data_IF_144646661924
#
_entry.id   IF_144646661924
#
_cell.length_a   1.000
_cell.length_b   1.000
_cell.length_c   1.000
_cell.angle_alpha   90.00
_cell.angle_beta   90.00
_cell.angle_gamma   90.00
#
_symmetry.space_group_name_H-M   'P 1'
#
loop_
_entity.id
_entity.type
_entity.pdbx_description
1 polymer ?
#
# COMPACT_ATOMS: atom_id res chain seq x y z
N UNK A 1 -9.53 -8.90 -21.72
CA UNK A 1 -9.10 -7.69 -22.19
C UNK A 1 -7.63 -7.76 -21.15
N UNK A 2 -6.96 -7.66 -21.86
CA UNK A 2 -5.05 -7.54 -21.02
C UNK A 2 -5.26 -6.23 -20.19
N UNK A 3 -5.16 -6.23 -18.98
CA UNK A 3 -5.08 -5.34 -17.85
C UNK A 3 -3.75 -4.83 -18.04
N UNK A 4 -3.67 -3.55 -18.72
CA UNK A 4 -2.74 -2.88 -18.72
C UNK A 4 -2.01 -1.87 -17.74
N UNK A 5 -1.02 -2.43 -16.96
CA UNK A 5 -0.58 -1.97 -15.64
C UNK A 5 1.00 -1.70 -15.84
N UNK A 6 1.72 -0.45 -15.66
CA UNK A 6 3.11 -0.48 -15.94
C UNK A 6 3.46 0.19 -15.00
N UNK A 7 4.64 -0.39 -13.92
CA UNK A 7 5.84 0.12 -13.07
C UNK A 7 6.82 0.73 -13.57
N UNK A 8 6.87 2.40 -13.48
CA UNK A 8 7.77 3.62 -14.26
C UNK A 8 9.14 3.57 -13.04
N UNK A 9 10.16 2.87 -12.84
CA UNK A 9 10.82 3.04 -11.46
C UNK A 9 12.33 3.11 -11.95
N UNK A 10 13.21 3.80 -11.41
CA UNK A 10 14.68 3.30 -11.25
C UNK A 10 15.11 2.69 -10.17
N UNK A 11 14.13 1.88 -9.04
CA UNK A 11 14.53 1.30 -7.43
C UNK A 11 15.41 0.07 -8.23
N UNK A 12 16.16 0.22 -7.04
CA UNK A 12 16.77 1.01 -5.67
C UNK A 12 17.15 2.01 -5.67
N UNK A 13 17.75 2.38 -6.74
CA UNK A 13 18.25 3.79 -7.02
C UNK A 13 17.79 5.28 -6.13
N UNK A 14 16.55 5.44 -7.00
CA UNK A 14 15.41 6.04 -6.42
C UNK A 14 14.64 5.18 -5.83
N UNK A 15 13.64 5.67 -4.77
CA UNK A 15 12.39 5.26 -3.66
C UNK A 15 11.22 5.61 -4.74
N UNK A 16 11.60 6.33 -5.21
CA UNK A 16 10.10 6.99 -6.19
C UNK A 16 9.70 5.73 -7.26
N UNK A 17 8.01 5.23 -7.64
CA UNK A 17 7.53 4.42 -8.68
C UNK A 17 6.45 4.83 -8.62
N UNK A 18 6.21 5.52 -9.92
CA UNK A 18 4.85 5.94 -10.78
C UNK A 18 4.08 4.36 -11.22
N UNK A 19 3.51 3.94 -11.11
CA UNK A 19 2.76 2.91 -11.22
C UNK A 19 0.80 3.47 -11.83
N UNK A 20 0.90 3.07 -13.59
CA UNK A 20 0.05 3.29 -13.90
C UNK A 20 -1.09 2.44 -14.66
N UNK A 21 -2.03 2.43 -14.17
CA UNK A 21 -2.90 1.41 -14.41
C UNK A 21 -4.14 2.33 -15.43
N UNK A 22 -5.20 1.80 -16.24
CA UNK A 22 -5.64 2.03 -17.62
C UNK A 22 -6.51 3.53 -16.90
N UNK A 23 -7.44 3.38 -15.72
CA UNK A 23 -8.04 4.93 -15.17
C UNK A 23 -7.06 5.57 -14.52
N UNK A 24 -6.21 4.95 -13.75
CA UNK A 24 -5.50 5.31 -12.29
C UNK A 24 -3.96 5.45 -12.22
N UNK A 25 -3.10 6.79 -11.83
CA UNK A 25 -1.88 6.40 -11.08
C UNK A 25 -1.69 7.00 -10.53
N UNK A 26 -0.92 6.15 -9.64
CA UNK A 26 -0.46 5.60 -8.54
C UNK A 26 1.00 6.49 -7.93
N UNK A 27 1.58 7.57 -7.34
CA UNK A 27 2.70 7.49 -7.08
C UNK A 27 3.13 7.21 -5.66
N UNK A 28 4.27 6.23 -5.66
CA UNK A 28 4.80 5.66 -4.55
C UNK A 28 6.45 6.30 -4.50
N UNK A 29 6.34 6.40 -2.86
CA UNK A 29 7.62 7.13 -2.10
C UNK A 29 8.14 6.09 -1.29
N UNK A 30 8.71 4.73 -1.43
CA UNK A 30 9.22 3.99 -0.67
C UNK A 30 10.30 4.65 0.63
N UNK A 31 9.37 4.36 1.94
CA UNK A 31 10.57 5.43 3.29
C UNK A 31 11.07 4.33 3.71
N UNK A 32 10.41 2.90 3.77
CA UNK A 32 11.16 1.53 4.55
C UNK A 32 10.75 0.53 3.40
N UNK A 33 12.59 -0.22 3.37
CA UNK A 33 11.72 -1.69 2.28
C UNK A 33 11.53 -2.60 2.84
N UNK A 34 10.37 -3.16 2.78
CA UNK A 34 9.89 -4.42 3.10
C UNK A 34 10.83 -5.73 3.35
N UNK A 35 10.58 -6.34 4.20
CA UNK A 35 11.36 -7.48 4.94
C UNK A 35 9.96 -8.44 4.69
N UNK A 36 10.53 -9.76 4.06
CA UNK A 36 9.72 -10.66 4.56
C UNK A 36 9.73 -11.73 6.03
N UNK A 37 8.27 -11.84 6.58
CA UNK A 37 8.56 -12.67 7.50
C UNK A 37 9.14 -14.51 6.86
N UNK A 38 10.16 -15.24 7.60
CA UNK A 38 9.85 -16.60 7.84
C UNK A 38 8.58 -17.16 7.32
N UNK A 39 8.78 -18.14 6.17
CA UNK A 39 7.75 -18.69 5.53
C UNK A 39 6.41 -19.49 6.11
N UNK A 40 7.03 -19.68 7.44
CA UNK A 40 6.23 -20.60 9.01
C UNK A 40 5.42 -19.20 8.80
N UNK A 41 5.27 -17.96 8.67
CA UNK A 41 4.62 -16.71 9.52
C UNK A 41 4.24 -16.03 8.59
N UNK A 42 4.86 -15.98 7.29
CA UNK A 42 4.37 -15.01 6.50
C UNK A 42 2.71 -15.29 6.29
N UNK A 43 1.85 -13.78 6.12
CA UNK A 43 1.17 -14.03 5.91
C UNK A 43 0.19 -13.00 4.25
N UNK A 44 -0.81 -13.72 3.66
CA UNK A 44 -0.83 -13.39 2.16
C UNK A 44 -2.66 -12.38 2.59
N UNK A 45 -2.37 -11.69 1.62
CA UNK A 45 -4.05 -10.84 0.99
C UNK A 45 -4.89 -11.66 0.93
N UNK A 46 -5.93 -11.00 0.92
CA UNK A 46 -7.21 -11.95 0.57
C UNK A 46 -7.28 -11.67 -0.79
N UNK A 47 -7.52 -12.21 -1.58
CA UNK A 47 -8.13 -12.25 -3.26
C UNK A 47 -6.99 -12.77 -4.14
N UNK A 48 -5.97 -11.77 -4.09
CA UNK A 48 -4.81 -11.91 -5.07
C UNK A 48 -3.75 -12.13 -4.33
N UNK A 49 -3.78 -12.37 -3.25
CA UNK A 49 -2.50 -13.38 -2.05
C UNK A 49 -0.95 -12.73 -2.78
N UNK A 50 -1.20 -11.63 -2.21
CA UNK A 50 0.22 -10.81 -2.20
C UNK A 50 0.96 -11.14 -0.79
N UNK A 51 2.28 -11.32 -1.08
CA UNK A 51 2.64 -11.43 0.35
C UNK A 51 3.15 -9.96 1.24
N UNK A 52 2.59 -10.33 2.76
CA UNK A 52 2.45 -8.94 3.62
C UNK A 52 3.73 -9.00 4.13
N UNK A 53 4.53 -7.95 3.89
CA UNK A 53 5.94 -8.02 4.49
C UNK A 53 5.93 -7.31 5.50
N UNK A 54 6.82 -7.50 6.66
CA UNK A 54 7.33 -6.61 7.82
C UNK A 54 7.95 -5.51 7.74
N UNK A 55 7.77 -4.49 8.68
CA UNK A 55 8.99 -2.82 8.91
C UNK A 55 8.80 -2.31 7.46
N UNK A 56 7.61 -2.07 6.62
CA UNK A 56 7.36 -2.04 5.09
C UNK A 56 6.97 -0.64 5.38
N UNK A 57 6.86 0.79 4.64
CA UNK A 57 6.49 1.72 4.86
C UNK A 57 6.59 2.39 3.54
N UNK A 58 5.51 3.29 3.00
CA UNK A 58 5.30 3.87 1.70
C UNK A 58 4.38 5.39 1.79
N UNK A 59 4.92 6.03 1.23
CA UNK A 59 3.98 7.25 1.01
C UNK A 59 3.43 6.67 -0.19
N UNK A 60 2.21 7.09 -0.27
CA UNK A 60 1.18 6.63 -1.77
C UNK A 60 0.46 7.87 -2.03
N UNK A 61 0.55 8.74 -3.29
CA UNK A 61 0.02 10.26 -3.75
C UNK A 61 -1.43 9.39 -5.32
N UNK A 62 -2.40 9.62 -5.07
CA UNK A 62 -3.13 9.38 -6.04
C UNK A 62 -4.35 10.55 -6.34
N UNK A 63 -4.37 10.65 -7.52
CA UNK A 63 -5.60 12.44 -7.97
C UNK A 63 -5.07 12.70 -8.75
N UNK A 64 -5.40 13.84 -9.11
CA UNK A 64 -5.36 14.88 -10.00
C UNK A 64 -5.24 16.22 -9.53
N UNK A 65 -4.17 16.87 -9.61
CA UNK A 65 -3.36 18.37 -8.74
C UNK A 65 -3.81 18.79 -7.91
N UNK A 66 -4.90 19.49 -7.87
CA UNK A 66 -5.58 19.96 -6.38
C UNK A 66 -6.07 19.52 -5.45
N UNK A 67 -6.56 17.61 -6.10
CA UNK A 67 -7.63 16.98 -5.37
C UNK A 67 -6.68 15.64 -4.93
N UNK A 68 -4.94 16.01 -4.77
CA UNK A 68 -4.36 14.64 -4.69
C UNK A 68 -4.50 14.52 -3.44
N UNK A 69 -4.65 13.08 -2.86
CA UNK A 69 -4.55 12.48 -1.74
C UNK A 69 -3.25 11.77 -1.34
N UNK A 70 -2.68 12.05 -0.35
CA UNK A 70 -1.68 11.43 0.10
C UNK A 70 -1.78 11.07 1.37
N UNK A 71 -1.44 9.80 1.18
CA UNK A 71 -1.25 8.70 2.86
C UNK A 71 -0.09 8.24 2.51
N UNK A 72 0.48 8.25 3.82
CA UNK A 72 1.67 7.28 4.58
C UNK A 72 1.06 5.59 4.91
N UNK A 73 1.20 4.64 4.48
CA UNK A 73 1.06 3.37 5.18
C UNK A 73 2.00 2.54 5.45
N UNK A 74 1.52 1.96 6.37
CA UNK A 74 2.90 1.04 7.48
C UNK A 74 2.24 0.04 7.58
N UNK A 75 3.25 -1.19 7.44
CA UNK A 75 2.97 -2.74 8.26
C UNK A 75 4.19 -3.13 9.08
N UNK A 76 3.88 -3.19 10.24
CA UNK A 76 4.31 -4.16 11.09
C UNK A 76 4.21 -5.42 11.71
N UNK A 77 4.73 -6.43 11.88
CA UNK A 77 4.14 -7.75 12.38
C UNK A 77 4.25 -7.61 14.28
N UNK A 78 3.31 -7.66 14.74
CA UNK A 78 3.37 -8.03 16.08
C UNK A 78 2.77 -9.51 16.71
N UNK A 79 3.65 -9.91 17.38
CA UNK A 79 3.41 -11.34 17.41
C UNK A 79 2.81 -12.10 16.30
N UNK A 80 3.43 -12.41 15.30
CA UNK A 80 3.20 -13.19 14.03
C UNK A 80 2.36 -12.72 13.17
N UNK A 81 1.33 -11.22 13.83
CA UNK A 81 0.16 -11.22 13.34
C UNK A 81 0.73 -9.59 12.15
N UNK A 82 0.19 -9.14 11.14
CA UNK A 82 0.66 -8.07 10.49
C UNK A 82 -0.37 -6.62 10.88
N UNK A 83 0.07 -5.95 10.99
CA UNK A 83 -1.00 -4.35 11.86
C UNK A 83 -0.58 -4.02 11.11
N UNK A 84 -1.88 -3.16 10.18
CA UNK A 84 -1.75 -2.15 9.00
C UNK A 84 -2.22 -0.68 9.40
N UNK A 85 -1.29 0.07 9.69
CA UNK A 85 -1.26 1.48 9.64
C UNK A 85 -1.53 2.54 8.49
N UNK A 86 -2.45 3.80 8.55
CA UNK A 86 -2.84 4.48 7.26
C UNK A 86 -2.77 6.11 8.24
N UNK A 87 -1.79 6.89 7.89
CA UNK A 87 -2.38 7.88 7.95
C UNK A 87 -2.20 8.80 6.82
N UNK A 88 -3.13 9.99 7.44
CA UNK A 88 -3.57 10.90 6.53
C UNK A 88 -3.39 12.24 6.85
N UNK A 89 -2.97 13.16 6.32
CA UNK A 89 -2.76 14.79 6.66
C UNK A 89 -2.04 14.83 8.27
N UNK A 90 -0.99 14.11 8.81
CA UNK A 90 -0.29 13.94 9.62
C UNK A 90 -0.66 13.79 11.47
N UNK A 91 -2.24 13.76 10.80
CA UNK A 91 -2.78 14.16 12.16
C UNK A 91 -4.04 12.73 12.42
N UNK A 92 -4.26 12.26 11.54
CA UNK A 92 -5.59 11.34 11.35
C UNK A 92 -4.90 9.34 11.40
N UNK A 93 -4.72 8.92 11.91
CA UNK A 93 -4.40 7.26 12.11
C UNK A 93 -5.36 6.60 12.50
N UNK A 94 -5.10 5.37 11.78
CA UNK A 94 -6.05 4.35 11.51
C UNK A 94 -5.38 3.12 11.77
N UNK A 95 -5.61 2.27 12.32
CA UNK A 95 -4.66 1.13 13.06
C UNK A 95 -6.02 0.13 12.37
N UNK A 96 -5.59 -1.38 11.99
CA UNK A 96 -6.58 -2.47 11.89
C UNK A 96 -4.97 -3.96 11.87
N UNK A 97 -6.15 -4.82 12.99
CA UNK A 97 -5.16 -5.91 13.22
C UNK A 97 -6.45 -7.12 12.37
N UNK A 98 -7.27 -7.14 11.75
CA UNK A 98 -7.93 -8.03 11.09
C UNK A 98 -7.74 -8.02 9.94
N UNK A 99 -7.39 -6.86 9.26
CA UNK A 99 -7.31 -7.41 7.76
C UNK A 99 -6.94 -5.71 6.63
N UNK A 100 -6.53 -5.60 5.97
CA UNK A 100 -6.36 -4.62 4.92
C UNK A 100 -7.46 -3.61 4.45
N UNK A 101 -8.52 -5.03 4.91
CA UNK A 101 -9.83 -4.49 4.45
C UNK A 101 -10.77 -3.39 4.96
N UNK A 102 -10.20 -3.83 6.59
CA UNK A 102 -10.96 -3.37 8.14
C UNK A 102 -10.30 -2.05 7.84
N UNK A 103 -8.66 -1.69 7.94
CA UNK A 103 -8.28 -0.31 7.83
C UNK A 103 -8.79 0.33 6.75
N UNK A 104 -8.85 -0.03 5.55
CA UNK A 104 -9.31 0.64 4.45
C UNK A 104 -10.83 1.27 4.55
N UNK A 105 -11.81 -0.05 5.24
CA UNK A 105 -12.98 0.62 5.50
C UNK A 105 -13.43 2.19 6.86
N UNK A 106 -12.18 1.59 7.89
CA UNK A 106 -12.03 2.66 8.97
C UNK A 106 -11.44 3.94 7.89
N UNK A 107 -10.17 3.71 7.41
CA UNK A 107 -9.88 4.75 6.73
C UNK A 107 -11.32 6.01 5.34
N UNK A 108 -12.31 5.07 5.02
CA UNK A 108 -13.05 5.36 4.17
C UNK A 108 -14.11 6.78 5.00
N UNK A 109 -14.51 5.97 6.26
CA UNK A 109 -15.01 6.98 7.57
C UNK A 109 -14.41 7.81 7.74
N UNK A 110 -12.98 8.09 8.23
CA UNK A 110 -12.35 8.87 8.28
C UNK A 110 -12.14 10.31 7.28
N UNK A 111 -11.84 9.74 5.79
CA UNK A 111 -11.54 10.70 4.73
C UNK A 111 -12.70 10.79 4.18
N UNK A 112 -13.83 9.98 4.09
CA UNK A 112 -14.43 10.58 3.12
C UNK A 112 -16.04 10.10 3.61
N UNK A 113 -16.41 11.01 4.69
CA UNK A 113 -18.26 10.51 5.35
C UNK A 113 -19.25 10.58 3.56
N UNK A 114 -18.38 10.55 2.76
CA UNK A 114 -19.98 10.15 1.86
C UNK A 114 -19.73 9.88 0.63
N UNK A 115 -18.38 9.58 0.22
CA UNK A 115 -18.58 9.11 -1.64
C UNK A 115 -17.66 7.61 -1.39
N UNK A 116 -18.62 6.46 -2.46
CA UNK A 116 -17.74 4.80 -2.60
C UNK A 116 -16.90 4.83 -3.55
N UNK A 117 -16.04 5.41 -3.71
CA UNK A 117 -14.55 5.47 -3.92
C UNK A 117 -14.05 3.88 -3.30
N UNK A 118 -14.33 2.54 -3.93
CA UNK A 118 -13.41 1.58 -3.55
C UNK A 118 -12.26 1.57 -4.85
N UNK A 119 -10.90 2.51 -4.10
CA UNK A 119 -9.42 2.57 -4.40
C UNK A 119 -9.25 0.71 -3.94
N UNK A 120 -9.38 0.13 -4.68
CA UNK A 120 -8.35 -1.50 -4.33
C UNK A 120 -7.41 -0.79 -2.92
N UNK A 121 -7.35 -1.97 -2.17
CA UNK A 121 -7.14 -1.47 -0.59
C UNK A 121 -5.61 -1.89 -0.92
N UNK A 122 -4.54 -3.05 -1.81
CA UNK A 122 -4.09 -3.45 -2.45
C UNK A 122 -2.99 -2.11 -3.27
N UNK A 123 -3.32 -0.94 -3.69
CA UNK A 123 -2.35 0.13 -4.19
C UNK A 123 -2.26 0.30 -3.23
N UNK A 124 -3.15 0.87 -2.01
CA UNK A 124 -2.77 2.27 -1.29
C UNK A 124 -1.51 1.48 -0.76
N UNK A 125 -1.31 0.43 -0.48
CA UNK A 125 -0.31 -0.10 -0.10
C UNK A 125 1.02 -0.47 -0.94
N UNK A 126 0.65 -0.06 -2.14
CA UNK A 126 1.55 -1.20 -2.72
C UNK A 126 2.25 -1.83 -3.40
N UNK A 127 1.10 -2.91 -2.53
CA UNK A 127 1.62 -4.48 -2.49
C UNK A 127 2.09 -5.31 -3.61
N UNK A 128 1.17 -4.80 -5.16
CA UNK A 128 1.30 -4.99 -6.41
C UNK A 128 2.66 -4.95 -6.90
N UNK A 129 3.31 -3.81 -6.24
CA UNK A 129 5.19 -3.54 -7.05
C UNK A 129 6.04 -4.58 -6.79
N UNK A 130 5.98 -4.70 -8.67
CA UNK A 130 6.87 -6.04 -8.86
C UNK A 130 8.18 -5.77 -8.27
N UNK A 131 8.78 -4.34 -8.71
CA UNK A 131 9.99 -3.85 -8.34
C UNK A 131 10.37 -4.00 -7.07
N UNK A 132 9.52 -3.74 -6.07
CA UNK A 132 10.29 -3.71 -4.82
C UNK A 132 10.05 -5.77 -4.17
N UNK A 133 9.38 -6.47 -5.04
CA UNK A 133 9.14 -7.69 -4.48
C UNK A 133 10.59 -8.31 -5.03
N UNK A 134 11.68 -8.01 -5.86
CA UNK A 134 13.03 -8.65 -5.79
C UNK A 134 13.87 -8.54 -5.15
N UNK A 135 13.77 -9.75 -4.38
CA UNK A 135 14.63 -9.66 -2.83
C UNK A 135 15.92 -9.82 -3.71
N UNK A 136 16.48 -8.89 -2.99
CA UNK A 136 18.10 -8.84 -3.01
C UNK A 136 18.46 -10.89 -2.94
N UNK A 137 19.02 -11.14 -3.56
CA UNK A 137 19.78 -12.98 -2.76
C UNK A 137 20.91 -12.25 -1.93
#
# INVERSE_FOLDING_TARGET
MAKYSQEITNYPQEPNILYKEEKHNFHYTILQEKVYPPDSNIKYTSGYRYKIPDKYEVQTIWGKDENQKIVKCKIDYINNIPIFYVCFGFENQVKSDKSVSNTTTLLHEVIIPNKTSQTSEIFLFGLQLCCVMRNRK
#
